data_IF_241286007343
#
_entry.id   IF_241286007343
#
_cell.length_a   1.000
_cell.length_b   1.000
_cell.length_c   1.000
_cell.angle_alpha   90.00
_cell.angle_beta   90.00
_cell.angle_gamma   90.00
#
_symmetry.space_group_name_H-M   'P 1'
#
loop_
_entity.id
_entity.type
_entity.pdbx_description
1 polymer ?
#
# COMPACT_ATOMS: atom_id res chain seq x y z
N UNK A 1 6.27 5.55 -10.25
CA UNK A 1 7.84 5.35 -11.20
C UNK A 1 8.51 4.86 -9.55
N UNK A 2 9.67 4.33 -9.30
CA UNK A 2 10.10 4.27 -8.50
C UNK A 2 11.26 5.11 -7.98
N UNK A 3 11.72 6.35 -8.66
CA UNK A 3 11.74 7.80 -8.26
C UNK A 3 11.18 8.37 -7.74
N UNK A 4 9.77 7.99 -7.38
CA UNK A 4 8.69 8.61 -7.22
C UNK A 4 8.42 8.07 -5.16
N UNK A 5 9.02 7.00 -5.11
CA UNK A 5 8.90 6.49 -3.59
C UNK A 5 9.73 7.89 -2.21
N UNK A 6 8.60 7.30 -1.14
CA UNK A 6 9.23 8.33 0.03
C UNK A 6 10.27 8.29 0.58
N UNK A 7 10.66 6.99 0.84
CA UNK A 7 12.05 6.19 1.07
C UNK A 7 13.41 7.05 -0.28
N UNK A 8 14.04 7.92 0.05
CA UNK A 8 14.95 8.50 -0.65
C UNK A 8 16.43 7.26 -1.02
N UNK A 9 15.96 6.28 0.00
CA UNK A 9 16.82 4.74 -0.06
C UNK A 9 15.96 3.64 -0.78
N UNK A 10 14.74 3.54 -0.71
CA UNK A 10 14.02 2.90 -1.66
C UNK A 10 14.81 2.71 -3.09
N UNK A 11 14.76 2.08 -3.88
CA UNK A 11 15.04 1.46 -5.30
C UNK A 11 16.32 1.75 -5.59
N UNK A 12 17.82 2.23 -4.36
CA UNK A 12 18.97 2.43 -4.15
C UNK A 12 19.15 0.83 -3.56
N UNK A 13 18.38 0.07 -2.88
CA UNK A 13 18.88 -1.30 -2.33
C UNK A 13 20.02 -1.96 -3.74
N UNK A 14 19.51 -1.74 -4.63
CA UNK A 14 20.38 -1.51 -6.35
C UNK A 14 22.17 -1.37 -6.35
N UNK A 15 22.35 -1.39 -5.29
CA UNK A 15 24.04 -1.49 -5.74
C UNK A 15 24.60 -2.40 -6.62
N UNK A 16 24.22 -1.92 -7.70
CA UNK A 16 25.39 -2.99 -8.41
C UNK A 16 26.81 -2.44 -8.78
N UNK A 17 27.15 -3.39 -8.10
CA UNK A 17 29.01 -4.35 -8.12
C UNK A 17 28.83 -4.58 -9.66
N UNK A 18 29.29 -3.28 -10.53
CA UNK A 18 29.92 -4.00 -11.81
C UNK A 18 31.09 -4.46 -11.51
N UNK A 19 31.16 -5.66 -10.59
CA UNK A 19 32.39 -5.95 -10.37
C UNK A 19 33.11 -6.61 -11.78
N UNK A 20 33.79 -5.71 -12.28
CA UNK A 20 35.20 -5.69 -12.98
C UNK A 20 35.03 -7.06 -13.90
N UNK A 21 34.70 -6.65 -15.16
CA UNK A 21 35.30 -7.10 -16.33
C UNK A 21 36.16 -6.18 -16.60
N UNK A 22 37.34 -6.58 -15.72
CA UNK A 22 38.30 -6.21 -16.12
C UNK A 22 39.46 -4.36 -16.34
N UNK A 23 38.44 -3.81 -15.75
CA UNK A 23 38.36 -2.29 -15.20
C UNK A 23 38.18 -1.83 -14.07
N UNK A 24 39.27 -1.46 -12.80
CA UNK A 24 38.95 -1.59 -11.28
C UNK A 24 37.89 0.10 -11.40
N UNK A 25 36.80 -0.22 -11.85
CA UNK A 25 35.98 1.26 -11.61
C UNK A 25 35.18 0.64 -10.04
N UNK A 26 35.68 0.45 -8.95
CA UNK A 26 35.14 0.63 -7.82
C UNK A 26 34.29 2.21 -7.86
N UNK A 27 32.87 1.73 -8.31
CA UNK A 27 31.37 2.66 -8.10
C UNK A 27 31.07 2.75 -6.55
N UNK A 28 32.28 3.35 -5.52
CA UNK A 28 32.07 3.61 -4.62
C UNK A 28 31.43 4.85 -4.62
N UNK A 29 30.10 5.08 -4.42
CA UNK A 29 29.37 6.45 -3.89
C UNK A 29 27.89 6.43 -4.06
N UNK A 30 27.33 5.08 -4.39
CA UNK A 30 25.92 5.38 -3.58
C UNK A 30 25.19 6.28 -5.28
N UNK A 31 25.48 5.85 -5.80
CA UNK A 31 24.84 5.95 -7.33
C UNK A 31 23.95 4.52 -8.07
N UNK A 32 23.05 4.56 -8.39
CA UNK A 32 22.60 3.42 -9.06
C UNK A 32 23.16 3.30 -10.57
N UNK A 33 23.55 2.49 -11.22
CA UNK A 33 24.46 2.48 -12.52
C UNK A 33 23.28 3.18 -13.34
N UNK A 34 23.28 4.14 -14.76
CA UNK A 34 22.25 4.83 -15.43
C UNK A 34 21.36 3.25 -15.79
N UNK A 35 22.02 2.19 -16.45
CA UNK A 35 21.28 1.38 -16.80
C UNK A 35 20.34 0.64 -16.11
N UNK A 36 20.54 0.64 -14.87
CA UNK A 36 19.40 -0.07 -14.00
C UNK A 36 18.41 0.77 -13.71
N UNK A 37 18.75 2.13 -13.32
CA UNK A 37 17.67 3.41 -13.42
C UNK A 37 16.80 2.94 -14.71
N UNK A 38 17.50 3.75 -15.57
CA UNK A 38 16.65 3.44 -16.99
C UNK A 38 15.54 2.03 -16.83
N UNK A 39 15.74 1.18 -16.66
CA UNK A 39 15.18 -0.28 -16.48
C UNK A 39 14.57 -0.08 -14.95
N UNK A 40 14.72 0.16 -13.91
CA UNK A 40 13.66 0.51 -12.63
C UNK A 40 12.53 1.22 -13.28
N UNK A 41 12.95 2.68 -14.02
CA UNK A 41 11.91 3.21 -14.17
C UNK A 41 11.20 2.62 -15.41
N UNK A 42 10.81 1.58 -15.98
CA UNK A 42 10.03 0.80 -16.65
C UNK A 42 8.72 0.37 -15.90
N UNK A 43 9.15 -0.02 -14.48
CA UNK A 43 8.28 -0.24 -13.48
C UNK A 43 7.57 0.34 -13.18
N UNK A 44 5.91 0.08 -12.75
CA UNK A 44 4.87 0.54 -12.27
C UNK A 44 4.62 0.05 -10.15
N UNK A 45 4.98 0.77 -9.70
CA UNK A 45 4.63 0.46 -8.11
C UNK A 45 3.33 0.99 -7.50
N UNK A 46 2.64 0.15 -6.97
CA UNK A 46 1.42 0.21 -6.07
C UNK A 46 2.08 0.15 -5.06
N UNK A 47 1.57 0.83 -3.51
CA UNK A 47 2.26 0.32 -2.22
C UNK A 47 0.84 0.35 -1.78
N UNK A 48 0.65 -0.62 -0.78
CA UNK A 48 -0.70 -0.77 0.22
C UNK A 48 -0.18 -1.52 1.29
N UNK A 49 -1.08 -1.24 2.67
CA UNK A 49 -0.26 -1.76 3.40
C UNK A 49 -1.17 -2.63 3.80
N UNK A 50 -0.89 -4.03 4.83
CA UNK A 50 -1.80 -5.22 5.20
C UNK A 50 -3.03 -4.37 6.43
N UNK A 51 -2.28 -3.37 7.06
CA UNK A 51 -3.13 -3.05 8.83
C UNK A 51 -3.32 -1.74 8.61
N UNK A 52 -4.38 -1.17 8.42
CA UNK A 52 -5.50 -0.20 8.48
C UNK A 52 -5.23 0.66 9.85
N UNK A 53 -4.94 0.14 10.70
CA UNK A 53 -4.72 0.80 12.16
C UNK A 53 -3.47 1.23 12.93
N UNK A 54 -2.66 1.52 12.16
CA UNK A 54 -1.18 2.11 12.18
C UNK A 54 -1.48 3.97 12.35
N UNK A 55 -1.41 4.43 13.66
CA UNK A 55 -1.31 6.09 13.69
C UNK A 55 -0.63 6.77 12.52
N UNK A 56 0.64 5.67 12.40
CA UNK A 56 1.66 7.20 11.86
C UNK A 56 1.24 6.80 10.24
N UNK A 57 1.23 5.53 9.88
CA UNK A 57 0.08 5.31 8.32
C UNK A 57 -0.60 6.46 8.40
N UNK A 58 -1.79 6.38 9.33
CA UNK A 58 -2.58 7.83 9.04
C UNK A 58 -2.24 9.16 8.90
N UNK A 59 -1.23 9.07 9.78
CA UNK A 59 -0.52 10.57 10.03
C UNK A 59 0.55 11.08 8.70
N UNK A 60 1.05 9.99 8.07
CA UNK A 60 1.71 10.22 7.12
C UNK A 60 0.91 10.33 6.06
N UNK A 61 0.58 9.40 5.20
CA UNK A 61 -0.35 8.67 4.07
C UNK A 61 -1.81 9.41 4.06
N UNK A 62 -2.02 9.74 5.16
CA UNK A 62 -4.14 10.20 5.25
C UNK A 62 -3.67 11.96 5.20
N UNK A 63 -2.78 12.28 5.14
CA UNK A 63 -3.04 13.84 5.47
C UNK A 63 -3.32 14.14 6.82
N UNK A 64 -2.90 13.81 7.99
CA UNK A 64 -3.17 13.77 9.53
C UNK A 64 -4.33 13.42 9.40
N UNK A 65 -5.06 12.26 9.49
CA UNK A 65 -6.03 11.90 9.16
C UNK A 65 -7.31 13.19 8.43
N UNK A 66 -7.11 13.57 7.65
CA UNK A 66 -7.90 13.74 6.76
C UNK A 66 -8.56 13.70 5.61
N UNK A 67 -7.35 13.04 5.16
CA UNK A 67 -7.63 11.58 4.04
C UNK A 67 -8.58 10.23 3.94
N UNK A 68 -8.69 9.54 3.20
CA UNK A 68 -9.18 8.03 3.40
C UNK A 68 -8.14 7.07 2.82
N UNK A 69 -8.71 5.45 3.54
CA UNK A 69 -7.94 4.71 2.91
C UNK A 69 -8.93 3.68 2.23
N UNK A 70 -8.41 3.37 0.95
CA UNK A 70 -9.37 2.52 -0.17
C UNK A 70 -8.97 1.12 0.20
N UNK A 71 -9.53 0.01 0.44
CA UNK A 71 -9.50 -1.54 0.73
C UNK A 71 -9.96 -1.74 -0.53
N UNK A 72 -8.85 -2.98 -0.78
CA UNK A 72 -9.14 -4.00 -2.16
C UNK A 72 -8.99 -5.01 -1.38
N UNK A 73 -9.53 -6.11 -2.41
CA UNK A 73 -9.36 -7.34 -1.84
C UNK A 73 -8.14 -8.03 -2.93
N UNK A 74 -7.82 -9.29 -2.20
CA UNK A 74 -6.43 -9.88 -3.60
C UNK A 74 -6.65 -10.66 -4.25
N UNK A 75 -8.28 -10.71 -4.86
CA UNK A 75 -8.42 -11.74 -5.32
C UNK A 75 -8.17 -12.13 -7.26
N UNK A 76 -8.01 -10.69 -7.55
CA UNK A 76 -7.60 -10.64 -9.04
C UNK A 76 -6.63 -9.57 -9.35
N UNK A 77 -6.82 -8.29 -9.72
CA UNK A 77 -5.57 -7.50 -10.10
C UNK A 77 -4.51 -7.44 -9.13
N UNK A 78 -4.93 -7.43 -7.63
CA UNK A 78 -4.03 -7.77 -6.32
C UNK A 78 -3.86 -9.06 -6.31
N UNK A 79 -4.03 -10.07 -7.33
CA UNK A 79 -3.00 -11.06 -6.67
C UNK A 79 -2.16 -11.42 -6.08
N UNK A 80 -1.31 -10.59 -7.21
CA UNK A 80 -0.04 -10.57 -7.22
C UNK A 80 0.68 -9.90 -6.31
N UNK A 81 0.16 -9.28 -5.70
CA UNK A 81 1.46 -8.49 -4.92
C UNK A 81 1.94 -9.51 -3.72
N UNK A 82 3.72 -8.37 -3.50
CA UNK A 82 4.47 -9.21 -2.63
C UNK A 82 4.50 -8.01 -1.65
N UNK A 83 4.99 -8.85 -0.01
CA UNK A 83 5.24 -8.27 0.52
C UNK A 83 6.70 -7.78 0.62
N UNK A 84 6.78 -6.52 1.38
CA UNK A 84 7.91 -6.22 1.28
C UNK A 84 9.23 -6.47 2.07
N UNK A 85 10.40 -6.83 2.00
CA UNK A 85 11.65 -7.22 2.93
C UNK A 85 12.06 -6.29 3.69
N UNK A 86 11.95 -5.99 4.42
CA UNK A 86 12.58 -4.71 5.51
C UNK A 86 14.15 -5.25 6.19
N UNK A 87 15.17 -4.74 5.62
CA UNK A 87 16.70 -4.89 5.82
C UNK A 87 17.55 -3.80 6.59
N UNK A 88 18.44 -4.19 6.67
CA UNK A 88 19.54 -2.94 6.55
C UNK A 88 20.27 -3.15 5.74
N UNK A 89 20.43 -4.38 5.10
CA UNK A 89 21.55 -4.44 4.15
C UNK A 89 21.05 -4.23 2.82
N UNK A 90 21.66 -4.00 2.27
CA UNK A 90 21.78 -3.33 0.53
C UNK A 90 21.88 -4.71 -0.22
N UNK A 91 20.98 -4.82 -1.35
CA UNK A 91 20.60 -5.95 -2.12
C UNK A 91 22.02 -5.93 -2.98
N UNK A 92 23.12 -7.09 -3.21
CA UNK A 92 23.87 -6.64 -4.06
C UNK A 92 24.00 -7.63 -5.21
N UNK A 93 24.04 -7.03 -6.10
CA UNK A 93 24.17 -8.55 -7.44
C UNK A 93 25.10 -8.87 -8.11
N UNK A 94 25.71 -9.37 -7.08
CA UNK A 94 27.77 -9.85 -7.26
C UNK A 94 27.31 -11.09 -8.12
N UNK A 95 26.32 -11.99 -8.48
CA UNK A 95 26.28 -12.95 -9.96
C UNK A 95 25.56 -13.19 -10.95
N UNK A 96 25.07 -11.50 -11.09
CA UNK A 96 23.70 -12.14 -12.44
C UNK A 96 24.62 -11.40 -13.43
N UNK A 97 24.29 -12.18 -14.27
CA UNK A 97 24.70 -12.21 -15.74
C UNK A 97 23.88 -11.59 -16.58
N UNK A 98 24.49 -10.12 -17.50
CA UNK A 98 23.55 -9.22 -17.65
C UNK A 98 22.66 -9.51 -18.81
N UNK A 99 21.83 -10.72 -19.08
CA UNK A 99 21.24 -11.68 -19.83
C UNK A 99 19.84 -10.38 -19.59
N UNK A 100 18.65 -10.48 -20.41
CA UNK A 100 17.84 -9.76 -20.22
C UNK A 100 16.76 -10.08 -19.06
N UNK A 101 16.75 -11.41 -18.85
CA UNK A 101 15.87 -11.94 -18.05
C UNK A 101 16.10 -12.02 -16.56
N UNK A 102 17.54 -12.07 -16.50
CA UNK A 102 17.98 -12.55 -14.57
C UNK A 102 17.77 -10.99 -14.36
N UNK A 103 18.39 -9.63 -15.27
CA UNK A 103 18.28 -8.46 -14.41
C UNK A 103 16.77 -7.79 -14.33
N UNK A 104 16.18 -8.13 -14.89
CA UNK A 104 14.60 -8.44 -14.90
C UNK A 104 13.54 -8.37 -14.08
N UNK A 105 14.18 -9.99 -13.46
CA UNK A 105 13.93 -10.61 -11.58
C UNK A 105 14.64 -9.77 -10.71
N UNK A 106 15.55 -9.62 -10.92
CA UNK A 106 16.50 -8.92 -9.89
C UNK A 106 15.91 -7.20 -9.53
N UNK A 107 15.70 -6.82 -10.95
CA UNK A 107 15.31 -5.78 -10.52
C UNK A 107 13.89 -5.57 -9.59
N UNK A 108 13.22 -6.34 -10.29
CA UNK A 108 12.06 -6.66 -9.58
C UNK A 108 11.45 -7.03 -7.91
N UNK A 109 12.77 -7.79 -7.81
CA UNK A 109 13.08 -7.99 -6.27
C UNK A 109 13.75 -7.14 -5.37
N UNK A 110 14.41 -6.42 -5.98
CA UNK A 110 15.20 -5.32 -5.31
C UNK A 110 13.93 -4.13 -5.09
N UNK A 111 12.94 -4.40 -5.98
CA UNK A 111 11.81 -3.20 -5.55
C UNK A 111 10.96 -3.49 -4.51
N UNK A 112 11.25 -4.66 -4.21
CA UNK A 112 10.49 -5.44 -2.66
C UNK A 112 11.29 -5.31 -1.45
N UNK A 113 12.67 -4.82 -1.67
CA UNK A 113 13.01 -4.41 -0.42
C UNK A 113 12.99 -2.62 -0.21
N UNK A 114 13.36 -2.79 1.35
CA UNK A 114 12.94 -1.72 2.11
C UNK A 114 13.99 -1.78 4.01
N UNK A 115 14.71 -0.26 4.09
CA UNK A 115 14.99 -0.20 4.93
C UNK A 115 14.28 -0.56 6.62
N UNK A 116 14.57 -1.65 7.66
CA UNK A 116 13.85 -1.89 8.40
C UNK A 116 13.12 -0.66 9.59
N UNK A 117 13.50 0.15 9.72
CA UNK A 117 13.04 1.47 9.95
C UNK A 117 11.27 1.73 9.51
N UNK A 118 11.19 1.22 8.54
CA UNK A 118 9.42 1.59 7.80
C UNK A 118 9.31 0.09 8.30
N UNK A 119 9.12 -0.75 8.82
CA UNK A 119 8.94 -2.40 9.12
C UNK A 119 7.56 -1.95 9.80
N UNK A 120 6.85 -0.81 10.29
CA UNK A 120 5.57 -0.68 10.82
C UNK A 120 4.71 -0.09 9.40
N UNK A 121 4.73 -0.29 8.54
CA UNK A 121 4.22 0.11 7.31
C UNK A 121 3.50 -1.16 6.60
N UNK A 122 3.76 -2.00 6.91
CA UNK A 122 3.81 -3.68 6.40
C UNK A 122 3.35 -3.53 5.38
N UNK A 123 3.93 -3.13 4.52
CA UNK A 123 4.03 -2.83 3.43
C UNK A 123 4.23 -4.16 2.35
N UNK A 124 3.01 -3.82 1.49
CA UNK A 124 2.66 -5.02 0.03
C UNK A 124 2.76 -3.98 -1.21
N UNK A 125 3.65 -4.48 -2.46
CA UNK A 125 3.38 -4.10 -3.30
C UNK A 125 3.17 -4.87 -4.61
N UNK A 126 2.67 -4.21 -5.73
CA UNK A 126 2.05 -4.77 -6.72
C UNK A 126 3.03 -4.05 -8.23
N UNK A 127 3.50 -4.63 -8.95
CA UNK A 127 4.88 -4.49 -9.24
C UNK A 127 4.34 -5.42 -10.60
N UNK A 128 4.52 -4.27 -11.88
CA UNK A 128 4.35 -4.12 -13.40
C UNK A 128 4.92 -3.65 -13.94
N UNK A 129 5.71 -4.45 -14.74
CA UNK A 129 6.39 -3.72 -16.42
C UNK A 129 5.71 -3.36 -17.37
N UNK A 130 5.21 -2.23 -17.31
CA UNK A 130 4.07 -1.97 -18.66
C UNK A 130 4.41 -0.18 -18.49
N UNK A 131 4.27 0.19 -19.68
CA UNK A 131 4.43 1.80 -20.27
C UNK A 131 2.48 2.49 -19.70
N UNK A 132 2.16 1.47 -19.27
CA UNK A 132 0.50 1.85 -18.65
C UNK A 132 0.88 3.09 -17.40
N UNK A 133 0.13 4.02 -17.97
CA UNK A 133 0.10 5.13 -16.64
C UNK A 133 -0.56 5.39 -15.79
N UNK A 134 -1.54 4.26 -15.64
CA UNK A 134 -2.68 3.67 -14.65
C UNK A 134 -2.73 2.52 -14.59
N UNK A 135 -2.89 1.69 -13.53
CA UNK A 135 -3.47 0.38 -12.86
C UNK A 135 -4.96 0.54 -13.32
N UNK A 136 -5.49 -0.30 -13.73
CA UNK A 136 -6.78 -0.60 -14.03
C UNK A 136 -7.25 -2.11 -13.30
N UNK A 137 -8.15 -2.02 -12.51
CA UNK A 137 -8.85 -2.50 -11.44
C UNK A 137 -9.80 -3.14 -11.51
N UNK A 138 -11.00 -4.21 -11.60
CA UNK A 138 -12.56 -3.99 -11.60
C UNK A 138 -13.02 -3.41 -9.89
N UNK A 139 -13.96 -3.03 -10.43
CA UNK A 139 -14.62 -1.90 -9.43
C UNK A 139 -15.25 -3.27 -8.17
N UNK A 140 -15.45 -4.01 -8.70
CA UNK A 140 -15.96 -5.49 -7.17
C UNK A 140 -14.17 -5.68 -6.44
N UNK A 141 -13.76 -5.16 -6.73
CA UNK A 141 -12.15 -5.17 -6.07
C UNK A 141 -11.84 -4.17 -4.94
N UNK A 142 -12.85 -3.16 -5.26
CA UNK A 142 -12.46 -1.89 -3.72
C UNK A 142 -14.01 -2.10 -3.39
N UNK A 143 -13.84 -3.38 -2.07
CA UNK A 143 -13.88 -3.82 -1.03
C UNK A 143 -14.95 -2.71 0.53
N UNK A 144 -13.81 -1.62 0.46
CA UNK A 144 -14.46 -0.64 1.05
C UNK A 144 -13.91 0.73 1.42
N UNK A 145 -13.94 1.72 1.95
CA UNK A 145 -13.48 2.75 2.64
C UNK A 145 -12.84 3.18 3.30
N UNK A 146 -12.09 3.69 4.03
CA UNK A 146 -12.20 4.35 5.64
C UNK A 146 -11.97 5.73 5.52
N UNK A 147 -12.87 6.78 5.88
CA UNK A 147 -12.71 8.08 6.30
C UNK A 147 -12.04 8.33 7.69
N UNK A 148 -11.15 9.29 7.45
CA UNK A 148 -10.27 9.53 8.58
C UNK A 148 -11.06 10.76 9.29
N UNK A 149 -10.63 11.05 10.67
CA UNK A 149 -11.71 11.23 11.58
C UNK A 149 -11.59 13.55 11.57
N UNK A 150 -10.60 13.45 10.95
CA UNK A 150 -10.16 14.53 10.41
C UNK A 150 -10.63 15.30 9.38
N UNK A 151 -11.35 14.41 8.64
CA UNK A 151 -12.38 14.74 6.99
C UNK A 151 -12.66 15.92 7.03
N UNK A 152 -12.71 16.82 6.45
CA UNK A 152 -13.90 17.97 6.57
C UNK A 152 -15.58 17.53 6.12
N UNK A 153 -16.40 18.19 7.00
CA UNK A 153 -18.10 17.53 6.45
C UNK A 153 -18.48 17.39 4.96
N UNK A 154 -17.89 18.58 4.31
CA UNK A 154 -18.22 18.67 2.42
C UNK A 154 -17.64 17.25 1.91
N UNK A 155 -16.36 17.31 1.89
CA UNK A 155 -15.44 16.10 1.46
C UNK A 155 -16.15 14.60 1.91
N UNK A 156 -16.01 14.74 3.25
CA UNK A 156 -17.41 13.50 4.15
C UNK A 156 -17.97 13.01 3.15
N UNK A 157 -19.20 13.73 2.76
CA UNK A 157 -20.54 14.08 2.25
C UNK A 157 -20.15 13.55 1.17
N UNK A 158 -19.67 13.71 0.05
CA UNK A 158 -19.01 13.41 -1.37
C UNK A 158 -19.11 11.85 -1.33
N UNK A 159 -17.90 11.69 -0.30
CA UNK A 159 -17.18 10.20 -0.36
C UNK A 159 -18.33 9.43 0.50
N UNK A 160 -19.29 9.47 1.32
CA UNK A 160 -19.99 8.78 1.89
C UNK A 160 -21.29 8.89 0.72
N UNK A 161 -21.71 9.72 -0.39
CA UNK A 161 -22.61 9.12 -1.27
C UNK A 161 -21.91 8.72 -2.38
N UNK A 162 -20.77 9.06 -2.63
CA UNK A 162 -19.87 7.73 -3.78
C UNK A 162 -19.94 6.55 -3.65
N UNK A 163 -19.83 6.31 -1.86
CA UNK A 163 -19.77 4.73 -1.46
C UNK A 163 -21.36 4.47 -1.39
N UNK A 164 -22.24 4.74 -1.35
CA UNK A 164 -23.95 4.49 -1.62
C UNK A 164 -24.02 4.43 -3.07
N UNK A 165 -23.83 5.06 -3.92
CA UNK A 165 -23.86 4.88 -5.17
C UNK A 165 -23.36 3.85 -5.79
N UNK A 166 -21.94 3.54 -5.17
CA UNK A 166 -21.05 2.66 -5.63
C UNK A 166 -21.33 1.35 -5.32
N UNK A 167 -22.10 1.17 -3.83
CA UNK A 167 -22.76 0.25 -2.93
C UNK A 167 -21.29 -0.66 -2.52
N UNK A 168 -20.33 0.34 -1.68
CA UNK A 168 -19.41 -0.29 -1.46
C UNK A 168 -19.52 0.45 0.68
N UNK A 169 -19.04 -0.41 1.10
CA UNK A 169 -19.04 -0.16 2.84
C UNK A 169 -17.88 1.02 2.79
N UNK A 170 -18.70 2.03 4.28
CA UNK A 170 -17.84 2.79 4.64
C UNK A 170 -17.80 3.29 6.03
N UNK A 171 -16.53 3.18 6.40
CA UNK A 171 -15.98 2.91 7.30
C UNK A 171 -15.45 4.71 8.27
N UNK A 172 -15.62 4.80 9.20
CA UNK A 172 -14.96 5.87 10.02
C UNK A 172 -13.46 5.66 11.07
N UNK A 173 -12.42 6.20 11.40
CA UNK A 173 -11.65 5.81 12.21
C UNK A 173 -11.72 6.91 12.91
N UNK A 174 -11.39 6.72 14.81
CA UNK A 174 -11.74 7.09 16.11
C UNK A 174 -10.60 6.52 16.58
N UNK A 175 -9.95 7.84 17.37
CA UNK A 175 -8.69 7.42 18.13
C UNK A 175 -9.23 7.56 19.34
N UNK A 176 -8.78 6.27 20.14
CA UNK A 176 -9.24 6.12 21.20
C UNK A 176 -8.36 6.47 22.01
N UNK A 177 -8.32 7.44 22.28
CA UNK A 177 -7.32 8.47 23.52
C UNK A 177 -7.02 7.41 24.83
N UNK A 178 -7.68 6.79 25.55
CA UNK A 178 -7.32 5.80 26.57
C UNK A 178 -6.38 4.45 26.41
N UNK A 179 -6.50 4.22 25.15
CA UNK A 179 -6.14 3.15 24.80
C UNK A 179 -4.23 3.36 23.99
N UNK A 180 -4.55 4.27 23.28
CA UNK A 180 -3.57 4.97 22.17
C UNK A 180 -3.58 4.00 20.43
N UNK A 181 -4.82 3.43 20.61
CA UNK A 181 -5.26 2.90 19.53
C UNK A 181 -6.26 3.88 18.43
N UNK A 182 -6.51 2.74 17.23
CA UNK A 182 -7.34 3.24 16.20
C UNK A 182 -8.44 2.57 16.16
N UNK A 183 -9.48 2.68 16.39
CA UNK A 183 -11.23 2.24 16.40
C UNK A 183 -11.58 2.20 14.68
N UNK A 184 -12.36 1.57 14.62
CA UNK A 184 -13.38 1.63 12.82
C UNK A 184 -14.76 2.04 13.60
N UNK A 185 -15.78 2.52 12.80
CA UNK A 185 -17.47 2.47 13.38
C UNK A 185 -17.48 2.54 11.50
N UNK A 186 -18.90 1.73 11.11
CA UNK A 186 -19.50 1.62 9.98
C UNK A 186 -20.52 3.44 9.63
N UNK A 187 -19.97 4.16 8.73
CA UNK A 187 -20.31 5.38 8.22
C UNK A 187 -21.92 5.72 9.30
N UNK A 188 -22.80 4.87 8.54
CA UNK A 188 -24.28 5.01 8.50
C UNK A 188 -24.70 4.75 10.14
N UNK A 189 -24.06 4.25 10.73
CA UNK A 189 -24.00 4.03 12.67
C UNK A 189 -24.05 4.88 13.28
N UNK A 190 -22.69 5.33 12.90
CA UNK A 190 -22.34 6.68 13.24
C UNK A 190 -23.30 8.24 13.61
N UNK A 191 -23.83 8.29 12.17
CA UNK A 191 -24.55 9.25 11.78
C UNK A 191 -26.06 9.24 12.73
N UNK A 192 -26.36 8.12 12.69
CA UNK A 192 -27.75 7.39 13.41
C UNK A 192 -27.77 7.66 15.12
N UNK A 193 -26.66 7.56 15.32
CA UNK A 193 -26.25 8.08 16.97
C UNK A 193 -26.30 9.38 17.31
N UNK A 194 -25.96 9.86 16.46
CA UNK A 194 -25.88 11.52 16.76
C UNK A 194 -24.36 11.79 17.58
N UNK A 195 -23.56 11.16 17.20
CA UNK A 195 -22.22 11.12 17.87
C UNK A 195 -22.19 11.01 19.66
N UNK A 196 -22.61 10.28 19.92
CA UNK A 196 -22.95 9.54 21.37
C UNK A 196 -21.54 8.23 20.96
N UNK A 197 -21.40 7.82 22.54
CA UNK A 197 -20.41 6.72 22.39
C UNK A 197 -20.59 5.32 21.94
N UNK A 198 -19.07 4.55 20.85
CA UNK A 198 -19.82 4.08 19.83
C UNK A 198 -19.07 2.75 20.20
N UNK A 199 -19.45 1.40 20.41
CA UNK A 199 -18.59 0.43 20.10
C UNK A 199 -18.01 0.38 18.80
N UNK A 200 -16.23 0.48 19.09
CA UNK A 200 -15.50 0.39 18.08
C UNK A 200 -15.44 -1.01 17.49
N UNK A 201 -14.95 -0.90 16.59
CA UNK A 201 -15.17 -2.61 15.40
C UNK A 201 -13.50 -2.63 15.21
N UNK A 202 -12.39 -3.65 15.62
CA UNK A 202 -11.06 -4.10 15.75
C UNK A 202 -10.96 -3.96 14.06
N UNK A 203 -10.00 -3.92 13.68
CA UNK A 203 -9.43 -4.71 12.19
C UNK A 203 -10.19 -5.64 11.50
N UNK A 204 -9.98 -6.53 12.43
CA UNK A 204 -10.65 -8.28 12.30
C UNK A 204 -12.21 -7.74 12.29
N UNK A 205 -12.65 -7.61 12.96
CA UNK A 205 -14.32 -7.37 13.03
C UNK A 205 -14.57 -6.72 11.72
N UNK A 206 -13.98 -5.19 11.68
CA UNK A 206 -14.41 -4.76 10.22
C UNK A 206 -14.14 -5.97 8.78
N UNK A 207 -13.07 -6.81 8.67
CA UNK A 207 -13.24 -7.28 7.51
C UNK A 207 -14.17 -8.53 7.47
N UNK A 208 -14.50 -9.32 8.88
CA UNK A 208 -15.55 -10.13 8.74
C UNK A 208 -16.68 -8.90 8.58
N UNK A 209 -17.10 -7.92 8.93
CA UNK A 209 -18.43 -7.15 8.43
C UNK A 209 -18.61 -6.74 7.27
N UNK A 210 -17.06 -6.93 5.87
CA UNK A 210 -17.06 -6.47 4.75
C UNK A 210 -17.44 -8.12 4.36
N UNK A 211 -16.70 -9.11 4.79
CA UNK A 211 -17.01 -10.36 3.99
C UNK A 211 -18.60 -10.67 4.50
N UNK A 212 -19.00 -10.62 5.46
CA UNK A 212 -20.63 -11.02 5.85
C UNK A 212 -21.54 -10.21 4.77
N UNK A 213 -21.07 -9.04 4.43
CA UNK A 213 -21.80 -8.13 3.54
C UNK A 213 -21.36 -8.65 2.01
N UNK A 214 -20.39 -9.14 1.82
CA UNK A 214 -19.94 -9.71 0.18
C UNK A 214 -20.82 -11.20 0.20
N UNK A 215 -20.66 -11.99 1.18
CA UNK A 215 -21.52 -13.19 1.09
C UNK A 215 -23.17 -13.31 0.75
N UNK A 216 -23.78 -12.34 1.28
CA UNK A 216 -24.98 -11.39 0.50
C UNK A 216 -24.90 -10.99 -0.75
N UNK A 217 -23.79 -11.48 -2.02
CA UNK A 217 -24.03 -11.85 -3.34
C UNK A 217 -22.74 -10.78 -3.61
N UNK A 218 -21.56 -10.69 -2.83
CA UNK A 218 -20.53 -9.87 -3.96
C UNK A 218 -19.50 -10.35 -4.05
N UNK A 219 -18.35 -11.12 -3.33
CA UNK A 219 -17.09 -12.46 -3.63
C UNK A 219 -17.22 -13.57 -2.94
N UNK A 220 -15.79 -14.46 -3.06
CA UNK A 220 -16.06 -15.76 -2.42
C UNK A 220 -15.09 -15.21 -1.13
N UNK A 221 -15.27 -16.54 -0.62
CA UNK A 221 -15.00 -16.97 0.70
C UNK A 221 -13.14 -17.03 0.96
N UNK A 222 -12.22 -16.25 1.15
CA UNK A 222 -11.07 -16.50 2.21
C UNK A 222 -9.69 -15.42 1.42
N UNK A 223 -10.66 -14.17 1.33
CA UNK A 223 -9.85 -13.00 0.70
C UNK A 223 -9.11 -12.09 2.13
N UNK A 224 -7.42 -12.14 1.36
CA UNK A 224 -6.74 -10.85 1.83
C UNK A 224 -6.95 -9.70 1.42
N UNK A 225 -7.47 -8.63 2.69
CA UNK A 225 -7.47 -7.03 2.12
C UNK A 225 -6.42 -6.51 2.46
N UNK A 226 -6.22 -5.45 1.20
CA UNK A 226 -4.77 -4.39 1.90
C UNK A 226 -5.68 -2.95 1.68
N UNK A 227 -4.77 -2.30 1.93
CA UNK A 227 -5.27 -0.86 2.98
C UNK A 227 -4.25 0.29 1.43
N UNK A 228 -4.87 1.00 0.74
CA UNK A 228 -4.59 1.69 0.54
C UNK A 228 -4.64 3.91 0.76
N UNK A 229 -3.88 4.43 1.40
CA UNK A 229 -4.48 5.80 2.02
C UNK A 229 -4.20 6.62 1.25
N UNK A 230 -5.18 7.74 0.89
CA UNK A 230 -5.39 8.83 -0.12
C UNK A 230 -5.26 10.23 0.73
N UNK A 231 -4.87 11.01 0.18
CA UNK A 231 -5.20 12.07 0.47
C UNK A 231 -5.62 13.02 0.05
#
# INVERSE_FOLDING_TARGET
>A
KPSMLNDPMEANALQVYLGCMGAGYTLACGKIHPIVEDRQNQYRVLSVSAIPNSPIMWAHYASGYSGCCLIYSTEKTFSEIKPVIYTDITFDLFDIDFMDDEMSEAIEESLCFKHKDWAYENEWRLIQNEDAGFLNYEASELVGIIIGENMSLDKRKVLVKLCKDKNVPCFRTYTMKSWNEIGFAPYDFVESLGGKEYEYITPGEMERYIQEGLENGRCSNNERMIFNALN
#
